data_IF_879821829619
#
_entry.id   IF_879821829619
#
_cell.length_a   1.000
_cell.length_b   1.000
_cell.length_c   1.000
_cell.angle_alpha   90.00
_cell.angle_beta   90.00
_cell.angle_gamma   90.00
#
_symmetry.space_group_name_H-M   'P 1'
#
loop_
_entity.id
_entity.type
_entity.pdbx_description
1 polymer ?
#
# COMPACT_ATOMS: atom_id res chain seq x y z
N UNK A 1 -2.30 16.91 32.97
CA UNK A 1 -3.08 18.18 32.25
C UNK A 1 -3.23 19.17 31.56
N UNK A 2 -2.00 20.15 31.68
CA UNK A 2 -1.53 21.40 31.27
C UNK A 2 -0.09 20.72 30.06
N UNK A 3 0.07 19.28 30.05
CA UNK A 3 1.29 19.23 28.88
C UNK A 3 0.20 18.64 27.62
N UNK A 4 -0.75 18.16 28.25
CA UNK A 4 -1.91 17.64 26.62
C UNK A 4 -2.19 18.57 26.34
N UNK A 5 -2.71 19.74 27.17
CA UNK A 5 -3.45 21.22 26.25
C UNK A 5 -2.66 21.98 25.69
N UNK A 6 -1.56 22.05 26.23
CA UNK A 6 -0.17 22.61 25.35
C UNK A 6 0.09 21.36 23.83
N UNK A 7 -0.16 20.33 23.79
CA UNK A 7 0.25 19.40 22.57
C UNK A 7 -0.72 19.63 21.57
N UNK A 8 -2.00 19.92 21.95
CA UNK A 8 -3.01 19.81 21.26
C UNK A 8 -3.65 21.10 20.55
N UNK A 9 -2.83 22.04 21.40
CA UNK A 9 -3.04 23.77 20.89
C UNK A 9 -1.51 24.10 20.08
N UNK A 10 -0.75 23.35 20.13
CA UNK A 10 0.52 23.43 19.35
C UNK A 10 0.20 22.72 17.88
N UNK A 11 -0.59 21.77 17.97
CA UNK A 11 -1.32 20.78 16.85
C UNK A 11 -2.13 21.39 16.06
N UNK A 12 -3.35 22.64 16.70
CA UNK A 12 -4.33 23.19 16.36
C UNK A 12 -3.64 24.78 15.37
N UNK A 13 -2.44 25.16 15.97
CA UNK A 13 -1.79 26.05 15.59
C UNK A 13 -1.32 25.89 14.24
N UNK A 14 -0.44 24.73 14.53
CA UNK A 14 0.51 24.06 13.10
C UNK A 14 -0.90 23.63 12.21
N UNK A 15 -1.90 23.19 12.43
CA UNK A 15 -2.83 22.91 11.49
C UNK A 15 -3.53 23.94 10.94
N UNK A 16 -3.81 25.14 11.77
CA UNK A 16 -4.50 26.21 11.27
C UNK A 16 -3.49 26.98 10.49
N UNK A 17 -2.09 27.37 10.57
CA UNK A 17 -0.78 27.91 9.49
C UNK A 17 -1.14 26.99 8.61
N UNK A 18 -1.46 25.93 8.55
CA UNK A 18 -0.79 24.78 7.39
C UNK A 18 -2.09 24.66 6.68
N UNK A 19 -3.20 25.05 7.12
CA UNK A 19 -4.62 25.22 6.53
C UNK A 19 -4.30 26.92 5.30
N UNK A 20 -3.98 27.48 6.02
CA UNK A 20 -3.27 28.87 5.01
C UNK A 20 -2.48 28.76 3.94
N UNK A 21 -1.22 27.72 4.66
CA UNK A 21 -0.39 27.47 3.25
C UNK A 21 -0.39 26.43 1.91
N UNK A 22 -1.68 25.37 2.19
CA UNK A 22 -2.09 24.89 1.59
C UNK A 22 -3.08 24.93 0.53
N UNK A 23 -4.29 26.17 0.97
CA UNK A 23 -5.02 27.51 0.46
C UNK A 23 -4.12 28.16 -0.53
N UNK A 24 -2.89 28.36 -0.26
CA UNK A 24 -2.33 29.33 -1.29
C UNK A 24 -1.09 28.30 -2.45
N UNK A 25 -1.58 26.74 -3.00
CA UNK A 25 -1.51 26.60 -3.80
C UNK A 25 -2.62 26.22 -4.53
N UNK A 26 -3.07 27.57 -5.69
CA UNK A 26 -3.94 27.04 -6.19
C UNK A 26 -4.00 25.85 -7.36
N UNK A 27 -3.83 24.24 -7.04
CA UNK A 27 -4.21 23.68 -8.72
C UNK A 27 -3.70 22.04 -7.67
N UNK A 28 -3.45 21.92 -6.66
CA UNK A 28 -3.15 20.48 -6.09
C UNK A 28 -4.14 19.65 -5.48
N UNK A 29 -5.47 19.91 -5.31
CA UNK A 29 -6.27 19.84 -4.86
C UNK A 29 -7.50 19.22 -5.74
N UNK A 30 -7.76 19.40 -6.89
CA UNK A 30 -8.34 18.78 -8.09
C UNK A 30 -7.91 18.26 -9.41
N UNK A 31 -6.78 17.55 -8.84
CA UNK A 31 -6.88 16.51 -9.94
C UNK A 31 -6.94 14.82 -9.73
N UNK A 32 -8.10 14.82 -9.19
CA UNK A 32 -8.51 13.43 -10.29
C UNK A 32 -8.84 12.93 -10.88
N UNK A 33 -7.50 12.32 -11.53
CA UNK A 33 -7.24 12.13 -13.05
C UNK A 33 -8.56 11.88 -13.80
N UNK A 34 -9.10 11.85 -14.98
CA UNK A 34 -10.20 11.41 -15.42
C UNK A 34 -10.12 10.11 -15.89
N UNK A 35 -10.78 8.87 -15.77
CA UNK A 35 -10.97 7.77 -16.10
C UNK A 35 -11.39 7.64 -17.85
N UNK A 36 -10.15 6.90 -18.38
CA UNK A 36 -10.65 6.46 -20.15
C UNK A 36 -11.90 6.45 -20.22
N UNK A 37 -12.46 7.65 -21.19
CA UNK A 37 -13.82 7.60 -21.65
C UNK A 37 -14.20 6.43 -22.80
N UNK A 38 -14.90 5.48 -21.89
CA UNK A 38 -15.88 4.29 -22.82
C UNK A 38 -14.58 2.86 -22.86
N UNK A 39 -15.65 1.67 -22.98
CA UNK A 39 -15.05 1.04 -23.58
C UNK A 39 -13.63 0.42 -24.09
N UNK A 40 -12.84 -0.20 -23.46
CA UNK A 40 -11.77 -0.36 -23.65
C UNK A 40 -11.05 -0.31 -25.45
N UNK A 41 -10.99 0.05 -25.82
CA UNK A 41 -10.68 -0.10 -27.67
C UNK A 41 -9.74 -1.02 -28.06
N UNK A 42 -9.58 -1.54 -29.13
CA UNK A 42 -9.05 -2.89 -29.64
C UNK A 42 -7.54 -3.24 -29.32
N UNK A 43 -6.99 -3.84 -29.16
CA UNK A 43 -5.27 -4.05 -28.23
C UNK A 43 -4.26 -3.84 -28.96
N UNK A 44 -4.89 -3.60 -30.23
CA UNK A 44 -3.72 -2.63 -30.94
C UNK A 44 -3.62 -1.08 -31.27
N UNK A 45 -4.99 -0.85 -30.93
CA UNK A 45 -5.38 1.16 -30.99
C UNK A 45 -4.68 1.09 -29.51
N UNK A 46 -5.12 0.43 -28.21
CA UNK A 46 -4.57 0.55 -27.00
C UNK A 46 -3.28 0.50 -26.77
N UNK A 47 -2.23 -0.12 -27.34
CA UNK A 47 -1.00 -0.07 -27.70
C UNK A 47 -0.66 1.24 -28.24
N UNK A 48 -1.06 1.53 -29.38
CA UNK A 48 -0.62 2.37 -30.35
C UNK A 48 -0.51 4.19 -29.22
N UNK A 49 -2.36 4.12 -28.49
CA UNK A 49 -2.01 5.29 -28.11
C UNK A 49 -1.53 5.37 -26.36
N UNK A 50 -1.17 4.37 -25.81
CA UNK A 50 -0.46 4.30 -24.67
C UNK A 50 1.34 4.26 -25.28
N UNK A 51 1.32 3.87 -26.28
CA UNK A 51 2.96 4.37 -26.84
C UNK A 51 2.85 5.92 -26.51
N UNK A 52 2.02 6.60 -27.41
CA UNK A 52 2.02 7.64 -27.78
C UNK A 52 2.71 8.59 -26.34
N UNK A 53 1.79 8.08 -25.39
CA UNK A 53 1.75 9.27 -24.10
C UNK A 53 3.24 8.81 -23.04
N UNK A 54 4.03 7.59 -23.37
CA UNK A 54 4.91 6.93 -22.84
C UNK A 54 6.38 8.11 -23.74
N UNK A 55 6.17 8.50 -25.12
CA UNK A 55 6.98 9.39 -25.38
C UNK A 55 6.59 10.91 -25.15
N UNK A 56 5.25 11.31 -24.79
CA UNK A 56 4.98 12.57 -24.18
C UNK A 56 5.64 12.45 -22.66
N UNK A 57 5.37 11.43 -21.94
CA UNK A 57 6.11 11.79 -20.71
C UNK A 57 7.79 12.27 -20.80
N UNK A 58 8.35 11.07 -21.55
CA UNK A 58 9.44 11.25 -22.03
C UNK A 58 9.92 13.04 -22.65
N UNK A 59 9.65 13.57 -23.36
CA UNK A 59 9.95 14.64 -24.00
C UNK A 59 9.64 16.07 -23.49
N UNK A 60 8.99 15.72 -22.19
CA UNK A 60 8.36 16.49 -21.14
C UNK A 60 9.21 17.13 -20.55
N UNK A 61 9.18 18.25 -19.63
CA UNK A 61 10.43 19.06 -18.57
C UNK A 61 10.30 18.58 -17.46
N UNK A 62 9.18 17.46 -17.12
CA UNK A 62 9.08 16.78 -15.69
C UNK A 62 10.07 16.39 -15.05
N UNK A 63 10.44 16.41 -13.63
CA UNK A 63 11.57 15.69 -13.35
C UNK A 63 12.00 14.10 -13.64
N UNK A 64 13.08 13.88 -13.77
CA UNK A 64 13.13 11.87 -13.89
C UNK A 64 12.68 11.22 -13.33
N UNK A 65 12.99 11.60 -12.09
CA UNK A 65 11.53 10.62 -10.94
C UNK A 65 10.74 10.46 -11.52
N UNK A 66 9.72 11.54 -11.82
CA UNK A 66 8.50 11.99 -12.16
C UNK A 66 7.84 11.33 -13.23
N UNK A 67 9.10 11.23 -14.24
CA UNK A 67 9.02 10.57 -15.38
C UNK A 67 8.77 9.34 -15.60
N UNK A 68 9.95 8.79 -14.73
CA UNK A 68 9.90 7.16 -13.88
C UNK A 68 8.23 6.69 -13.53
N UNK A 69 8.02 7.83 -12.68
CA UNK A 69 6.68 7.43 -12.06
C UNK A 69 5.58 7.25 -12.62
N UNK A 70 5.28 8.20 -14.01
CA UNK A 70 4.11 8.21 -14.79
C UNK A 70 4.20 6.98 -15.76
N UNK A 71 5.57 6.38 -16.65
CA UNK A 71 6.01 5.53 -16.99
C UNK A 71 5.50 4.06 -16.30
N UNK A 72 6.18 3.96 -15.23
CA UNK A 72 5.91 2.86 -14.63
C UNK A 72 4.28 2.53 -13.99
N UNK A 73 3.44 4.06 -13.69
CA UNK A 73 2.42 3.79 -13.81
C UNK A 73 1.12 3.21 -14.96
N UNK A 74 1.86 3.66 -16.20
CA UNK A 74 1.36 3.16 -17.20
C UNK A 74 1.65 1.62 -17.82
N UNK A 75 2.63 1.48 -17.37
CA UNK A 75 3.31 0.28 -17.72
C UNK A 75 2.94 -0.81 -16.65
N UNK A 76 3.15 -0.52 -15.65
CA UNK A 76 3.10 -1.62 -14.75
C UNK A 76 1.41 -1.72 -13.80
N UNK A 77 0.69 -0.44 -14.30
CA UNK A 77 -0.87 -0.52 -13.88
C UNK A 77 -1.31 -2.47 -14.33
N UNK A 78 -1.72 -3.06 -12.71
CA UNK A 78 -2.27 -3.84 -13.00
C UNK A 78 -3.62 -4.80 -14.18
N UNK A 79 -4.18 -4.05 -15.02
CA UNK A 79 -4.94 -3.97 -15.69
C UNK A 79 -5.33 -2.96 -16.86
N UNK A 80 -5.34 -3.88 -18.32
CA UNK A 80 -5.29 -3.24 -19.37
C UNK A 80 -5.85 -1.52 -18.89
N UNK A 81 -6.83 -1.48 -18.70
CA UNK A 81 -8.65 -0.40 -17.69
C UNK A 81 -7.18 0.71 -17.36
N UNK A 82 -7.09 -0.06 -16.28
CA UNK A 82 -5.91 0.87 -15.76
C UNK A 82 -4.29 1.31 -16.20
N UNK A 83 -3.97 1.02 -17.36
CA UNK A 83 -2.89 1.62 -18.07
C UNK A 83 -3.74 2.44 -19.12
N UNK A 84 -4.65 1.92 -19.32
CA UNK A 84 -5.60 3.27 -20.40
C UNK A 84 -5.76 4.41 -19.48
N UNK A 85 -6.17 4.11 -18.18
CA UNK A 85 -6.53 5.57 -17.10
C UNK A 85 -5.69 6.08 -16.94
N UNK A 86 -4.55 5.68 -16.74
CA UNK A 86 -2.82 5.93 -16.24
C UNK A 86 -2.29 6.73 -17.81
N UNK A 87 -2.56 6.22 -18.86
CA UNK A 87 -2.16 7.25 -20.03
C UNK A 87 -3.23 7.87 -20.34
N UNK A 88 -4.44 8.08 -20.36
CA UNK A 88 -5.70 9.05 -20.22
C UNK A 88 -5.38 10.09 -19.73
N UNK A 89 -4.77 10.12 -18.16
CA UNK A 89 -4.25 10.80 -17.48
C UNK A 89 -3.63 11.99 -17.79
N UNK A 90 -2.49 11.07 -18.23
CA UNK A 90 -1.02 11.80 -19.39
C UNK A 90 -1.73 12.68 -20.47
N UNK A 91 -2.19 11.71 -21.06
CA UNK A 91 -3.08 12.85 -22.17
C UNK A 91 -3.89 13.83 -22.23
N UNK A 92 -4.44 14.15 -21.34
CA UNK A 92 -5.43 15.10 -20.50
C UNK A 92 -4.59 16.34 -19.95
N UNK A 93 -3.70 15.90 -19.11
CA UNK A 93 -2.57 16.91 -18.52
C UNK A 93 -1.57 17.43 -19.74
N UNK A 94 -1.13 18.77 -19.34
CA UNK A 94 -0.52 19.32 -20.18
C UNK A 94 1.21 18.91 -19.89
N UNK A 95 2.39 19.23 -21.05
CA UNK A 95 3.65 18.89 -20.71
C UNK A 95 4.24 19.33 -19.14
N UNK A 96 3.54 21.06 -18.45
CA UNK A 96 3.85 21.32 -17.33
C UNK A 96 3.25 20.37 -16.52
N UNK A 97 2.14 20.05 -16.43
CA UNK A 97 0.89 19.69 -15.30
C UNK A 97 1.52 18.16 -15.26
N UNK A 98 3.08 17.66 -15.61
CA UNK A 98 3.35 15.99 -15.27
C UNK A 98 4.00 15.58 -14.36
N UNK A 99 4.57 16.74 -13.62
CA UNK A 99 5.51 16.94 -12.13
C UNK A 99 3.78 16.73 -10.99
N UNK A 100 2.85 17.93 -11.62
CA UNK A 100 1.80 17.63 -10.78
C UNK A 100 0.77 16.59 -10.45
N UNK A 101 0.70 15.82 -11.55
CA UNK A 101 0.13 14.61 -11.82
C UNK A 101 1.12 13.35 -11.32
N UNK A 102 2.48 13.37 -11.26
CA UNK A 102 3.22 12.39 -10.81
C UNK A 102 2.85 12.36 -9.15
N UNK A 103 3.32 13.49 -8.66
CA UNK A 103 3.33 13.61 -7.38
C UNK A 103 1.61 13.38 -6.47
N UNK A 104 0.84 13.50 -7.59
CA UNK A 104 -0.36 13.06 -7.08
C UNK A 104 -0.60 11.50 -6.84
N UNK A 105 -0.31 10.85 -7.77
CA UNK A 105 0.24 9.45 -7.75
C UNK A 105 0.94 9.34 -6.36
N UNK A 106 2.13 9.88 -6.54
CA UNK A 106 2.82 9.47 -4.92
C UNK A 106 1.94 9.75 -3.93
N UNK A 107 1.36 10.45 -3.62
CA UNK A 107 0.59 11.15 -2.06
C UNK A 107 -0.56 10.64 -2.00
N UNK A 108 -1.54 10.55 -3.22
CA UNK A 108 -2.86 9.63 -2.86
C UNK A 108 -3.08 8.02 -3.34
N UNK A 109 -2.05 7.57 -3.46
CA UNK A 109 -1.66 6.38 -3.79
C UNK A 109 -0.50 5.68 -3.27
N UNK A 110 0.74 6.02 -3.47
CA UNK A 110 2.11 5.14 -2.81
C UNK A 110 2.57 5.78 -1.33
N UNK A 111 2.22 6.78 -0.99
CA UNK A 111 2.24 7.67 0.37
C UNK A 111 1.27 6.44 1.18
N UNK A 112 -0.52 6.63 1.19
CA UNK A 112 -0.80 6.13 1.67
C UNK A 112 -0.78 4.50 2.07
N UNK A 113 -0.69 3.50 1.16
CA UNK A 113 -0.16 2.67 1.19
C UNK A 113 0.61 2.08 1.68
N UNK A 114 1.74 2.85 1.69
CA UNK A 114 2.86 2.72 2.36
C UNK A 114 3.02 2.97 3.86
N UNK A 115 2.42 3.91 3.61
CA UNK A 115 2.07 4.56 5.77
C UNK A 115 1.53 3.52 6.27
N UNK A 116 -0.03 3.03 5.53
CA UNK A 116 -0.74 2.24 6.39
C UNK A 116 -0.76 0.47 6.57
N UNK A 117 1.24 0.14 5.69
CA UNK A 117 1.48 -1.08 5.69
C UNK A 117 2.41 -1.32 6.92
N UNK A 118 1.72 -2.31 7.35
CA UNK A 118 1.78 -3.14 8.93
C UNK A 118 1.36 -3.03 10.09
N UNK A 119 0.23 -1.61 9.98
CA UNK A 119 -0.17 -1.18 10.59
C UNK A 119 -1.94 -1.75 11.53
N UNK A 120 -1.58 -2.93 11.57
CA UNK A 120 -2.78 -4.08 11.97
C UNK A 120 -2.60 -4.20 13.03
N UNK A 121 -3.55 -3.90 13.71
CA UNK A 121 -3.21 -4.21 15.51
C UNK A 121 -2.87 -6.25 15.69
N UNK A 122 -2.12 -6.08 16.30
CA UNK A 122 -1.52 -7.16 16.81
C UNK A 122 -2.54 -7.65 17.86
N UNK A 123 -3.32 -9.08 17.73
CA UNK A 123 -4.02 -9.35 18.81
C UNK A 123 -3.47 -9.94 19.84
N UNK A 124 -3.90 -9.44 21.21
CA UNK A 124 -3.07 -9.25 22.55
C UNK A 124 -1.85 -10.55 22.86
N UNK A 125 -1.95 -11.13 22.16
CA UNK A 125 -1.31 -12.43 22.76
C UNK A 125 0.22 -12.56 22.01
N UNK A 126 0.33 -11.03 21.23
CA UNK A 126 1.67 -11.09 20.56
C UNK A 126 3.24 -10.41 21.50
N UNK A 127 4.20 -11.16 21.30
CA UNK A 127 4.95 -10.55 22.14
C UNK A 127 5.31 -9.06 21.87
N UNK A 128 4.98 -8.57 20.51
CA UNK A 128 5.59 -7.11 20.52
C UNK A 128 4.72 -6.27 19.94
N UNK A 129 3.87 -6.13 21.10
CA UNK A 129 2.54 -5.49 20.95
C UNK A 129 3.21 -4.03 21.64
N UNK A 130 3.10 -2.85 20.51
CA UNK A 130 3.48 -1.46 21.11
C UNK A 130 2.21 -0.84 22.00
N UNK A 131 2.50 0.19 23.13
CA UNK A 131 1.95 0.87 23.85
C UNK A 131 0.31 1.74 22.87
N UNK A 132 1.23 2.19 21.31
CA UNK A 132 0.66 2.95 20.96
C UNK A 132 -0.13 2.59 19.71
N UNK A 133 -0.61 0.98 19.86
CA UNK A 133 -1.24 0.18 18.99
C UNK A 133 -2.68 1.09 19.01
N UNK A 134 -3.48 1.04 18.03
CA UNK A 134 -5.22 1.55 17.69
C UNK A 134 -5.63 1.50 19.31
N UNK A 135 -6.73 2.04 19.44
CA UNK A 135 -7.80 1.17 20.53
C UNK A 135 -8.31 0.58 20.09
N UNK A 136 -8.46 -0.43 20.12
CA UNK A 136 -8.92 -1.70 19.16
C UNK A 136 -10.13 -1.87 20.08
N UNK A 137 -11.41 -1.92 19.79
CA UNK A 137 -12.48 -2.33 20.53
C UNK A 137 -12.14 -3.89 20.51
N UNK A 138 -13.22 -4.51 21.70
CA UNK A 138 -12.73 -6.45 22.03
C UNK A 138 -13.18 -6.96 20.88
N UNK A 139 -14.25 -6.31 19.83
CA UNK A 139 -15.05 -6.87 19.01
C UNK A 139 -13.74 -7.22 17.72
N UNK A 140 -12.95 -5.65 17.52
CA UNK A 140 -12.74 -6.20 16.45
C UNK A 140 -11.48 -6.96 16.83
N UNK A 141 -10.75 -6.87 17.81
CA UNK A 141 -9.54 -7.67 18.52
C UNK A 141 -10.28 -9.23 18.12
N UNK A 142 -11.29 -9.81 18.43
CA UNK A 142 -11.73 -11.04 18.25
C UNK A 142 -12.21 -11.31 16.36
N UNK A 143 -12.49 -9.80 15.68
CA UNK A 143 -12.08 -9.92 14.45
C UNK A 143 -10.87 -10.73 13.89
N UNK A 144 -10.27 -9.66 14.41
CA UNK A 144 -8.83 -9.86 13.53
C UNK A 144 -7.59 -10.97 14.02
N UNK A 145 -8.13 -11.64 15.52
CA UNK A 145 -8.17 -13.03 15.96
C UNK A 145 -8.30 -14.10 15.06
N UNK A 146 -9.79 -14.01 14.64
CA UNK A 146 -10.71 -15.24 13.97
C UNK A 146 -10.01 -14.95 13.03
N UNK A 147 -9.95 -13.87 11.87
CA UNK A 147 -9.38 -13.87 10.94
C UNK A 147 -7.75 -14.09 10.65
N UNK A 148 -7.20 -14.12 11.49
CA UNK A 148 -5.71 -15.08 11.76
C UNK A 148 -5.56 -16.37 11.74
N UNK A 149 -6.71 -16.67 12.83
CA UNK A 149 -6.99 -18.45 12.80
C UNK A 149 -7.01 -19.30 11.72
N UNK A 150 -7.99 -18.59 10.22
CA UNK A 150 -8.78 -18.79 9.14
C UNK A 150 -7.59 -18.62 8.39
N UNK A 151 -6.66 -17.53 8.71
CA UNK A 151 -5.13 -17.75 7.22
C UNK A 151 -3.94 -18.81 7.95
N UNK A 152 -4.21 -18.87 8.63
CA UNK A 152 -3.14 -19.88 9.74
C UNK A 152 -3.70 -21.23 8.84
N UNK A 153 -5.05 -21.71 9.39
CA UNK A 153 -5.19 -22.75 8.86
C UNK A 153 -5.05 -22.96 7.00
N UNK A 154 -5.92 -22.16 6.35
CA UNK A 154 -5.88 -22.11 5.14
C UNK A 154 -4.15 -22.47 4.56
N UNK A 155 -3.28 -21.52 5.29
CA UNK A 155 -1.88 -21.93 4.78
C UNK A 155 -1.39 -22.77 5.46
N UNK A 156 -1.75 -24.23 6.06
CA UNK A 156 -0.84 -24.95 6.43
C UNK A 156 -0.29 -24.78 7.66
N UNK A 157 -0.48 -23.61 8.72
CA UNK A 157 0.72 -23.19 9.74
C UNK A 157 1.80 -22.74 9.48
N UNK A 158 1.85 -22.09 7.95
CA UNK A 158 3.52 -21.87 7.44
C UNK A 158 3.21 -20.68 7.06
N UNK A 159 4.37 -19.47 6.66
CA UNK A 159 4.53 -18.32 6.19
C UNK A 159 4.69 -19.18 4.71
N UNK A 160 3.56 -18.30 3.98
CA UNK A 160 3.88 -19.00 2.45
C UNK A 160 4.65 -18.62 1.20
N UNK A 161 5.65 -17.89 1.88
CA UNK A 161 6.86 -17.19 1.34
C UNK A 161 8.06 -18.04 1.44
N UNK A 162 8.16 -18.72 3.00
CA UNK A 162 9.64 -19.34 3.69
C UNK A 162 9.27 -20.56 3.96
N UNK A 163 8.19 -21.22 4.05
CA UNK A 163 7.41 -22.17 4.38
C UNK A 163 7.84 -22.73 5.79
N UNK A 164 8.40 -22.03 6.41
CA UNK A 164 8.36 -21.69 8.10
C UNK A 164 7.15 -21.92 8.99
N UNK A 165 7.21 -22.84 10.24
CA UNK A 165 5.84 -23.18 10.49
C UNK A 165 5.40 -22.16 11.59
N UNK A 166 4.30 -21.80 12.00
CA UNK A 166 4.18 -20.92 12.98
C UNK A 166 4.47 -21.53 14.36
N UNK A 167 5.60 -21.17 15.19
CA UNK A 167 5.50 -21.55 16.90
C UNK A 167 4.87 -21.64 17.63
N UNK A 168 3.68 -21.42 17.74
CA UNK A 168 2.34 -21.39 18.50
C UNK A 168 1.75 -22.63 17.87
N UNK A 169 1.97 -23.65 17.04
CA UNK A 169 0.66 -24.18 16.21
C UNK A 169 1.76 -25.17 15.53
N UNK A 170 2.91 -25.79 16.19
CA UNK A 170 4.25 -26.38 15.66
C UNK A 170 3.26 -28.15 16.00
N UNK A 171 2.93 -28.80 16.86
CA UNK A 171 1.82 -29.97 16.57
C UNK A 171 0.27 -30.13 15.90
N UNK A 172 0.17 -28.68 15.07
CA UNK A 172 -0.82 -29.27 13.90
C UNK A 172 -0.01 -29.37 13.02
N UNK A 173 1.57 -29.36 12.34
CA UNK A 173 2.37 -29.84 11.35
C UNK A 173 3.08 -31.32 11.62
N UNK A 174 2.55 -31.91 10.26
CA UNK A 174 3.15 -33.72 10.68
C UNK A 174 4.49 -33.81 10.23
N UNK A 175 4.85 -33.10 9.18
CA UNK A 175 6.13 -32.90 8.77
C UNK A 175 7.19 -32.05 9.09
N UNK A 176 7.60 -31.58 10.32
CA UNK A 176 8.31 -30.57 10.76
C UNK A 176 9.84 -31.35 11.42
N UNK A 177 10.71 -30.53 10.83
CA UNK A 177 12.17 -30.81 10.98
C UNK A 177 13.03 -30.63 11.99
N UNK A 178 12.28 -29.57 13.15
CA UNK A 178 12.86 -29.21 13.83
C UNK A 178 13.16 -27.57 13.81
N UNK A 179 13.86 -27.05 12.60
CA UNK A 179 14.23 -26.07 12.53
C UNK A 179 13.89 -24.62 12.10
N UNK A 180 12.31 -25.00 11.44
CA UNK A 180 11.89 -23.52 10.56
C UNK A 180 10.91 -23.32 11.56
N UNK A 181 10.99 -22.64 12.23
CA UNK A 181 10.44 -22.26 13.01
C UNK A 181 10.19 -20.55 13.07
N UNK A 182 8.52 -19.77 12.83
CA UNK A 182 8.96 -18.10 13.03
C UNK A 182 7.49 -17.87 13.61
N UNK A 183 7.40 -16.40 14.18
CA UNK A 183 6.33 -16.02 14.66
C UNK A 183 5.56 -15.63 13.23
N UNK A 184 4.38 -16.12 12.96
CA UNK A 184 3.49 -15.56 11.71
C UNK A 184 2.33 -14.68 12.14
N UNK A 185 1.90 -13.86 11.59
CA UNK A 185 0.55 -12.87 11.13
C UNK A 185 -0.23 -13.33 10.11
N UNK A 186 -1.24 -12.81 10.03
CA UNK A 186 -2.17 -12.83 9.16
C UNK A 186 -2.00 -11.04 8.61
N UNK A 187 -1.14 -11.12 7.47
CA UNK A 187 -0.27 -10.14 6.68
C UNK A 187 -1.70 -9.65 5.91
N UNK A 188 -2.08 -8.31 5.77
CA UNK A 188 -3.43 -7.70 5.04
C UNK A 188 -2.34 -7.32 3.32
N UNK A 189 -2.89 -7.45 2.36
CA UNK A 189 -2.25 -7.40 1.18
C UNK A 189 -2.45 -5.66 0.78
N UNK A 190 -3.81 -5.43 0.61
CA UNK A 190 -3.95 -4.36 0.69
C UNK A 190 -4.46 -3.28 2.26
N UNK A 191 -3.68 -2.84 2.88
CA UNK A 191 -3.65 -2.49 4.51
C UNK A 191 -4.70 -2.41 5.08
N UNK A 192 -4.91 -2.38 6.24
CA UNK A 192 -5.83 -2.43 7.18
C UNK A 192 -6.41 -0.98 7.50
N UNK A 193 -5.41 -0.38 7.66
CA UNK A 193 -5.49 0.98 8.13
C UNK A 193 -5.93 2.09 7.09
N UNK A 194 -6.07 1.68 5.72
CA UNK A 194 -6.71 2.08 4.17
C UNK A 194 -7.99 2.28 4.82
N UNK A 195 -8.56 1.70 5.70
CA UNK A 195 -10.24 1.97 5.69
C UNK A 195 -10.61 2.82 7.57
N UNK A 196 -11.15 3.94 7.43
CA UNK A 196 -11.86 4.20 8.56
C UNK A 196 -12.64 3.83 9.25
N UNK A 197 -12.33 3.18 10.68
CA UNK A 197 -13.21 2.32 11.58
C UNK A 197 -13.64 3.52 12.46
N UNK A 198 -12.91 4.48 12.96
CA UNK A 198 -13.61 6.11 13.47
C UNK A 198 -14.04 7.26 12.65
N UNK A 199 -15.29 7.18 12.57
CA UNK A 199 -16.07 8.59 12.59
C UNK A 199 -15.48 9.83 12.78
N UNK A 200 -14.21 10.04 12.57
CA UNK A 200 -13.97 11.46 13.36
C UNK A 200 -14.58 12.83 12.25
N UNK A 201 -15.47 13.92 13.20
CA UNK A 201 -15.82 14.96 12.68
C UNK A 201 -14.64 15.93 12.31
N UNK A 202 -13.36 15.77 12.04
CA UNK A 202 -12.49 16.87 11.31
C UNK A 202 -12.11 16.56 9.78
N UNK A 203 -12.58 18.16 8.98
CA UNK A 203 -11.87 17.57 7.85
C UNK A 203 -10.99 16.84 7.62
N UNK A 204 -10.55 15.62 6.65
CA UNK A 204 -9.28 14.91 6.54
C UNK A 204 -8.55 15.21 5.01
N UNK A 205 -7.19 16.01 5.45
CA UNK A 205 -6.93 16.37 3.73
C UNK A 205 -6.80 15.37 2.50
N UNK A 206 -6.96 14.19 3.41
CA UNK A 206 -7.01 13.14 2.20
C UNK A 206 -8.51 12.31 2.44
N UNK A 207 -9.45 13.03 1.74
CA UNK A 207 -10.62 11.79 1.84
C UNK A 207 -10.74 10.36 1.78
N UNK A 208 -10.79 9.65 2.56
CA UNK A 208 -10.96 8.35 2.21
C UNK A 208 -11.19 7.98 0.66
N UNK A 209 -12.61 8.38 0.56
CA UNK A 209 -12.71 8.18 -0.57
C UNK A 209 -11.99 8.65 -1.86
N UNK A 210 -11.18 9.34 -1.93
CA UNK A 210 -10.21 9.55 -2.67
C UNK A 210 -9.45 8.87 -3.38
N UNK A 211 -8.43 7.94 -1.72
CA UNK A 211 -7.69 7.30 -2.31
C UNK A 211 -8.08 5.88 -2.75
N UNK A 212 -9.47 5.82 -2.35
CA UNK A 212 -9.92 4.41 -2.89
C UNK A 212 -10.21 5.02 -4.79
N UNK A 213 -10.72 6.17 -4.83
CA UNK A 213 -10.99 6.33 -5.91
C UNK A 213 -9.50 6.34 -6.97
N UNK A 214 -8.52 6.91 -6.54
CA UNK A 214 -7.83 7.09 -7.41
C UNK A 214 -6.44 5.73 -7.34
N UNK A 215 -6.92 3.90 -6.31
CA UNK A 215 -6.63 3.22 -6.31
C UNK A 215 -7.44 2.25 -7.76
N UNK A 216 -8.54 2.35 -7.25
CA UNK A 216 -9.45 2.44 -8.95
C UNK A 216 -9.23 2.27 -9.66
N UNK A 217 -8.54 3.76 -9.86
CA UNK A 217 -8.85 4.20 -11.67
C UNK A 217 -7.26 3.82 -12.36
N UNK A 218 -6.32 3.46 -11.22
CA UNK A 218 -4.91 3.17 -11.34
C UNK A 218 -4.88 1.95 -11.54
N UNK A 219 -5.92 0.79 -11.04
CA UNK A 219 -6.14 -0.30 -11.41
C UNK A 219 -6.97 -0.65 -12.86
N UNK A 220 -7.86 0.16 -12.65
CA UNK A 220 -9.05 -0.49 -13.94
C UNK A 220 -9.73 -1.40 -12.90
N UNK A 221 -9.92 -1.78 -11.80
CA UNK A 221 -10.83 -2.61 -11.36
C UNK A 221 -11.58 -1.94 -9.73
N UNK A 222 -12.99 -2.27 -9.74
CA UNK A 222 -13.60 -2.20 -8.76
C UNK A 222 -13.03 -2.98 -7.53
N UNK A 223 -12.44 -1.68 -6.32
CA UNK A 223 -11.80 -2.35 -5.12
C UNK A 223 -13.04 -2.01 -4.06
N UNK A 224 -14.37 -2.28 -4.50
CA UNK A 224 -15.91 -1.52 -3.47
C UNK A 224 -15.49 -3.29 -2.25
N UNK A 225 -15.03 -4.16 -2.44
CA UNK A 225 -15.26 -5.18 -1.71
C UNK A 225 -14.20 -5.14 -0.91
N UNK A 226 -13.09 -4.24 -0.90
CA UNK A 226 -12.63 -4.02 0.24
C UNK A 226 -12.87 -3.07 1.34
N UNK A 227 -13.78 -2.13 0.89
CA UNK A 227 -14.29 -1.06 1.57
C UNK A 227 -14.78 -1.47 2.72
N UNK A 228 -14.99 -1.02 3.86
CA UNK A 228 -15.35 -1.48 5.24
C UNK A 228 -15.09 -2.82 5.63
N UNK A 229 -16.05 -3.67 5.94
CA UNK A 229 -15.94 -4.89 6.72
C UNK A 229 -15.06 -5.75 5.40
N UNK A 230 -14.65 -5.63 3.96
CA UNK A 230 -13.97 -5.90 3.23
C UNK A 230 -12.66 -6.28 3.56
N UNK A 231 -12.33 -5.46 3.95
CA UNK A 231 -10.65 -5.37 4.45
C UNK A 231 -10.20 -6.49 5.07
N UNK A 232 -11.51 -7.09 6.12
CA UNK A 232 -10.73 -8.55 7.18
C UNK A 232 -11.42 -9.59 6.47
N UNK A 233 -11.61 -9.39 4.99
CA UNK A 233 -11.41 -10.77 3.85
C UNK A 233 -10.46 -11.92 4.31
N UNK A 234 -10.77 -12.94 3.98
CA UNK A 234 -9.47 -14.17 3.89
C UNK A 234 -8.91 -13.81 2.55
N UNK A 235 -9.80 -13.38 1.71
CA UNK A 235 -9.35 -12.79 0.22
C UNK A 235 -8.27 -11.66 0.06
N UNK A 236 -8.21 -10.66 1.26
CA UNK A 236 -6.92 -10.07 1.61
C UNK A 236 -6.22 -9.97 2.47
N UNK A 237 -5.41 -11.57 3.03
CA UNK A 237 -4.68 -11.65 3.93
C UNK A 237 -3.95 -12.85 3.30
N UNK A 238 -2.46 -12.70 3.67
CA UNK A 238 -1.48 -14.03 3.49
C UNK A 238 -0.88 -13.95 5.09
N UNK A 239 -0.59 -15.51 5.11
CA UNK A 239 0.00 -15.93 6.67
C UNK A 239 1.68 -15.59 6.35
N UNK A 240 2.18 -14.61 6.85
CA UNK A 240 3.67 -14.14 6.62
C UNK A 240 4.26 -13.95 7.90
N UNK A 241 5.75 -14.57 7.95
CA UNK A 241 6.90 -14.42 8.65
C UNK A 241 6.66 -12.85 9.09
N UNK A 242 7.08 -12.61 10.71
CA UNK A 242 7.33 -11.40 11.05
C UNK A 242 8.53 -10.36 9.98
N UNK A 243 9.37 -10.76 9.65
CA UNK A 243 10.45 -10.89 8.65
C UNK A 243 9.88 -10.54 6.93
N UNK A 244 9.03 -11.22 6.62
CA UNK A 244 8.58 -11.32 5.41
C UNK A 244 7.27 -10.35 5.53
N UNK A 245 6.54 -10.45 6.61
CA UNK A 245 5.16 -9.27 6.34
C UNK A 245 5.91 -7.52 6.80
N UNK A 246 7.01 -7.57 7.41
CA UNK A 246 7.94 -6.27 7.04
C UNK A 246 8.08 -5.89 5.37
N UNK A 247 8.63 -7.11 4.79
CA UNK A 247 9.02 -6.45 3.74
C UNK A 247 8.05 -5.96 2.87
N UNK A 248 7.06 -7.14 3.14
CA UNK A 248 5.80 -6.63 1.96
C UNK A 248 5.42 -5.57 2.68
N UNK A 249 4.84 -5.28 3.59
CA UNK A 249 4.15 -4.13 3.88
C UNK A 249 5.17 -2.60 3.65
N UNK A 250 6.50 -2.68 3.61
CA UNK A 250 7.41 -1.81 2.85
C UNK A 250 7.06 -1.55 1.63
N UNK A 251 6.13 -2.47 0.66
CA UNK A 251 6.87 -2.28 -0.72
C UNK A 251 8.00 -2.99 -0.90
N UNK A 252 8.18 -3.75 -0.32
CA UNK A 252 10.08 -4.31 -0.81
C UNK A 252 9.82 -5.64 -1.26
N UNK A 253 8.41 -6.01 -1.25
CA UNK A 253 8.37 -7.64 -1.06
C UNK A 253 7.03 -7.91 -2.13
N UNK A 254 6.70 -8.38 -3.29
CA UNK A 254 5.09 -8.46 -4.18
C UNK A 254 4.95 -10.00 -4.46
N UNK A 255 3.80 -10.39 -4.62
CA UNK A 255 3.59 -11.48 -5.74
C UNK A 255 3.24 -11.37 -6.73
N UNK A 256 3.48 -11.47 -7.64
CA UNK A 256 3.06 -11.31 -9.29
C UNK A 256 2.75 -12.50 -9.65
N UNK A 257 1.47 -12.62 -10.16
CA UNK A 257 0.93 -13.54 -10.75
C UNK A 257 1.72 -14.05 -11.94
N UNK A 258 1.55 -15.39 -11.80
CA UNK A 258 1.81 -16.00 -13.37
C UNK A 258 0.98 -16.46 -13.72
N UNK A 259 0.86 -15.73 -15.33
CA UNK A 259 -0.38 -15.88 -16.19
C UNK A 259 -0.76 -16.85 -16.71
N UNK A 260 -0.15 -18.19 -16.86
CA UNK A 260 -0.14 -19.53 -17.49
C UNK A 260 -0.84 -20.24 -16.36
N UNK A 261 -0.79 -20.08 -14.74
CA UNK A 261 -1.08 -20.85 -13.91
C UNK A 261 -1.92 -20.73 -12.47
N UNK A 262 -3.05 -20.56 -12.00
CA UNK A 262 -3.94 -20.22 -11.26
C UNK A 262 -3.10 -19.79 -9.86
N UNK A 263 -2.89 -18.93 -9.40
CA UNK A 263 -2.78 -19.41 -7.71
C UNK A 263 -1.44 -19.62 -7.47
N UNK A 264 -0.22 -19.30 -8.64
CA UNK A 264 1.11 -19.32 -8.48
C UNK A 264 1.77 -18.18 -8.97
N UNK A 265 2.72 -17.39 -8.05
CA UNK A 265 3.20 -16.01 -8.49
C UNK A 265 4.41 -16.09 -7.82
N UNK A 266 5.46 -15.85 -8.80
CA UNK A 266 6.22 -15.04 -8.92
C UNK A 266 6.88 -14.40 -7.53
N UNK A 267 7.59 -14.17 -6.51
CA UNK A 267 8.35 -13.36 -5.69
C UNK A 267 8.88 -11.98 -6.39
N UNK A 268 8.56 -11.47 -6.17
CA UNK A 268 9.40 -9.76 -6.37
C UNK A 268 10.05 -9.26 -5.30
N UNK A 269 11.35 -8.72 -5.22
CA UNK A 269 11.94 -7.98 -3.79
C UNK A 269 12.78 -7.18 -4.80
N UNK A 270 12.93 -6.33 -3.67
CA UNK A 270 13.72 -4.67 -4.29
C UNK A 270 14.44 -4.46 -2.99
N UNK A 271 15.59 -3.75 -3.34
CA UNK A 271 16.42 -2.65 -2.01
C UNK A 271 16.93 -3.97 -1.60
N UNK A 272 16.81 -3.70 0.05
CA UNK A 272 17.85 -4.87 1.00
C UNK A 272 17.13 -6.24 0.82
N UNK A 273 16.30 -6.38 0.34
CA UNK A 273 15.42 -7.66 -0.29
C UNK A 273 16.14 -8.66 -1.70
N UNK A 274 16.49 -7.88 -2.51
CA UNK A 274 17.15 -8.76 -3.55
C UNK A 274 18.16 -9.68 -3.60
N UNK A 275 18.76 -9.49 -2.57
CA UNK A 275 19.67 -10.84 -2.65
C UNK A 275 19.58 -11.52 -1.70
N UNK A 276 18.11 -11.82 -0.56
CA UNK A 276 17.46 -12.73 0.42
C UNK A 276 17.28 -14.03 -0.53
N UNK A 277 18.09 -14.70 -0.36
CA UNK A 277 18.44 -16.61 -0.25
C UNK A 277 17.58 -17.58 0.34
N UNK A 278 16.92 -16.52 1.67
CA UNK A 278 15.60 -17.48 2.44
C UNK A 278 13.86 -17.65 2.12
N UNK A 279 14.04 -16.53 0.61
CA UNK A 279 12.84 -16.49 -0.05
C UNK A 279 12.65 -17.32 -1.04
N UNK A 280 11.17 -18.17 -1.20
CA UNK A 280 11.07 -18.71 -2.11
C UNK A 280 10.95 -18.06 -3.59
N UNK A 281 11.28 -18.14 -4.59
CA UNK A 281 10.98 -17.07 -5.89
C UNK A 281 9.71 -17.88 -6.56
N UNK A 282 8.90 -18.72 -6.23
CA UNK A 282 7.70 -19.18 -6.72
C UNK A 282 7.09 -19.68 -5.57
N UNK A 283 5.69 -19.33 -5.14
CA UNK A 283 4.96 -19.44 -4.51
C UNK A 283 3.79 -20.00 -5.19
N UNK A 284 3.02 -21.19 -4.57
CA UNK A 284 1.60 -21.97 -5.06
C UNK A 284 0.90 -21.53 -3.66
N UNK A 285 0.02 -20.80 -3.74
CA UNK A 285 -1.21 -20.57 -2.78
C UNK A 285 -2.37 -21.53 -2.82
N UNK A 286 -2.54 -22.25 -1.83
CA UNK A 286 -3.68 -23.36 -1.79
C UNK A 286 -4.32 -23.63 -0.32
N UNK A 287 -4.94 -24.49 -0.50
CA UNK A 287 -6.16 -24.48 0.71
C UNK A 287 -5.63 -25.81 1.35
N UNK A 288 -4.58 -25.48 2.40
CA UNK A 288 -4.14 -26.60 3.00
C UNK A 288 -5.14 -27.38 3.96
N UNK A 289 -6.35 -26.78 4.24
CA UNK A 289 -7.52 -27.12 5.30
C UNK A 289 -8.30 -28.41 4.45
N UNK A 290 -8.03 -27.81 2.63
CA UNK A 290 -9.28 -29.19 2.39
C UNK A 290 -11.04 -28.59 2.50
N UNK A 291 -11.17 -27.12 3.25
CA UNK A 291 -12.97 -26.87 3.43
C UNK A 291 -13.05 -25.50 2.86
N UNK A 292 -12.27 -25.61 1.46
CA UNK A 292 -12.87 -24.41 0.82
C UNK A 292 -12.62 -22.90 1.37
N UNK A 293 -11.78 -22.98 2.10
CA UNK A 293 -11.31 -21.39 2.41
C UNK A 293 -10.41 -20.70 1.37
N UNK A 294 -11.21 -19.32 1.13
CA UNK A 294 -11.17 -18.13 0.43
C UNK A 294 -9.53 -17.86 -0.17
N UNK A 295 -8.94 -18.30 -0.93
CA UNK A 295 -7.51 -18.26 -1.74
C UNK A 295 -7.01 -16.46 -1.55
N UNK A 296 -6.09 -16.03 -1.23
CA UNK A 296 -6.09 -14.42 -1.65
C UNK A 296 -6.16 -14.16 -2.99
N UNK A 297 -7.06 -12.67 -3.22
CA UNK A 297 -7.72 -12.61 -4.51
C UNK A 297 -6.65 -12.19 -5.62
N UNK A 298 -6.33 -12.61 -6.15
CA UNK A 298 -5.25 -12.42 -7.44
C UNK A 298 -5.64 -10.61 -7.74
N UNK A 299 -6.05 -10.10 -8.03
CA UNK A 299 -6.60 -8.58 -7.82
C UNK A 299 -5.76 -8.36 -6.82
N UNK A 300 -6.06 -8.09 -5.72
CA UNK A 300 -5.12 -7.50 -4.65
C UNK A 300 -3.76 -7.49 -4.56
N UNK A 301 -3.17 -8.77 -5.22
CA UNK A 301 -1.72 -9.00 -5.20
C UNK A 301 -1.45 -8.47 -6.56
N UNK A 302 -1.93 -8.54 -7.46
CA UNK A 302 -1.57 -7.83 -8.75
C UNK A 302 -1.88 -6.44 -8.71
N UNK A 303 -2.30 -5.54 -7.61
CA UNK A 303 -2.40 -4.57 -7.53
C UNK A 303 -1.39 -3.97 -6.08
N UNK A 304 -1.00 -5.20 -5.45
CA UNK A 304 -0.18 -4.41 -4.59
C UNK A 304 1.43 -4.34 -5.37
N UNK A 305 1.40 -5.96 -6.35
CA UNK A 305 2.76 -5.97 -6.82
C UNK A 305 2.76 -4.67 -7.62
N UNK A 306 1.51 -4.18 -8.51
CA UNK A 306 2.47 -3.04 -9.38
C UNK A 306 2.72 -1.62 -8.51
N UNK A 307 2.29 -1.56 -7.41
CA UNK A 307 2.66 -0.36 -6.37
C UNK A 307 3.65 -0.10 -6.41
N UNK A 308 4.39 -1.86 -5.88
CA UNK A 308 6.20 -1.66 -5.66
C UNK A 308 6.59 -1.29 -6.78
N UNK A 309 6.11 -2.01 -7.82
CA UNK A 309 6.97 -1.83 -8.89
C UNK A 309 7.40 -0.27 -9.47
N UNK A 310 5.79 0.66 -9.36
CA UNK A 310 5.95 1.91 -9.57
C UNK A 310 6.79 2.75 -8.48
N UNK A 311 6.45 1.99 -7.29
CA UNK A 311 7.28 2.99 -5.97
C UNK A 311 9.02 2.48 -6.53
N UNK A 312 8.98 1.57 -6.55
CA UNK A 312 10.75 1.33 -7.11
C UNK A 312 11.06 2.03 -8.29
N UNK A 313 10.62 1.60 -9.25
CA UNK A 313 11.07 2.05 -10.70
C UNK A 313 11.22 3.93 -10.92
N UNK A 314 10.31 4.29 -10.09
CA UNK A 314 10.11 6.24 -9.62
C UNK A 314 11.39 6.25 -9.02
N UNK A 315 12.17 5.44 -8.53
CA UNK A 315 13.34 5.85 -7.50
C UNK A 315 13.08 6.81 -6.13
N UNK A 316 11.75 6.51 -5.86
CA UNK A 316 11.28 7.08 -4.72
C UNK A 316 11.30 6.12 -3.38
N UNK A 317 11.24 4.92 -3.30
CA UNK A 317 11.30 3.95 -2.22
C UNK A 317 12.29 4.93 -0.93
N UNK A 318 13.47 5.15 -1.11
CA UNK A 318 14.55 5.29 -0.46
C UNK A 318 13.80 6.82 0.19
N UNK A 319 13.61 7.73 -0.36
CA UNK A 319 12.66 9.00 0.01
C UNK A 319 11.47 9.01 0.76
N UNK A 320 10.59 7.89 0.39
CA UNK A 320 9.40 7.57 1.24
C UNK A 320 10.13 6.87 2.94
N UNK A 321 11.01 6.04 2.48
CA UNK A 321 11.74 5.40 3.68
C UNK A 321 12.11 6.45 5.14
N UNK A 322 13.07 7.22 4.30
CA UNK A 322 13.63 8.11 5.05
C UNK A 322 12.65 9.32 6.17
N UNK A 323 11.07 9.51 5.08
CA UNK A 323 10.40 10.55 5.42
C UNK A 323 9.74 9.50 6.86
N UNK A 324 9.02 8.66 6.44
CA UNK A 324 8.38 7.74 7.71
C UNK A 324 9.34 7.68 8.71
N UNK A 325 10.60 7.10 8.77
CA UNK A 325 11.54 7.17 9.61
C UNK A 325 11.46 8.06 10.38
N UNK A 326 12.06 9.79 9.62
CA UNK A 326 11.95 10.63 10.64
C UNK A 326 10.81 11.09 11.64
N UNK A 327 9.73 10.79 10.78
CA UNK A 327 8.06 11.04 11.55
C UNK A 327 7.92 9.96 12.67
N UNK A 328 8.55 8.90 12.58
CA UNK A 328 8.51 7.92 13.61
C UNK A 328 9.42 7.96 15.32
N UNK A 329 10.92 8.95 15.00
CA UNK A 329 11.91 8.88 16.03
C UNK A 329 11.38 10.18 16.77
N UNK A 330 10.22 10.61 16.38
CA UNK A 330 9.75 12.21 17.13
C UNK A 330 10.34 13.51 16.82
N UNK A 331 11.61 13.65 15.99
CA UNK A 331 12.50 14.60 15.55
C UNK A 331 11.57 15.52 14.43
N UNK A 332 11.16 16.71 15.43
CA UNK A 332 11.12 18.21 14.81
C UNK A 332 11.60 17.96 13.51
N UNK A 333 10.61 18.22 12.22
CA UNK A 333 11.48 18.26 11.07
C UNK A 333 12.28 19.54 11.23
N UNK A 334 13.54 19.55 11.50
CA UNK A 334 14.29 20.65 10.75
C UNK A 334 14.13 21.53 9.56
N UNK A 335 13.64 22.12 9.42
CA UNK A 335 13.28 23.16 8.57
C UNK A 335 14.01 23.35 7.15
N UNK A 336 13.59 22.51 6.17
CA UNK A 336 14.22 22.09 5.35
C UNK A 336 14.26 23.33 4.40
N UNK A 337 15.09 24.41 3.56
CA UNK A 337 15.01 25.17 2.61
C UNK A 337 14.60 24.97 1.64
N UNK A 338 14.39 23.54 1.01
CA UNK A 338 14.32 22.90 -0.31
C UNK A 338 13.11 23.10 -0.92
N UNK A 339 12.39 22.66 0.49
CA UNK A 339 10.51 22.20 0.09
C UNK A 339 10.42 21.19 0.28
N UNK A 340 11.06 19.94 0.63
CA UNK A 340 11.19 18.77 1.49
C UNK A 340 10.29 18.59 2.54
N UNK A 341 10.16 19.83 2.91
CA UNK A 341 9.27 19.97 4.56
C UNK A 341 7.72 19.92 3.97
N UNK A 342 7.40 20.28 3.04
CA UNK A 342 5.97 20.08 2.34
C UNK A 342 5.27 19.00 2.25
N UNK A 343 6.33 17.97 1.74
CA UNK A 343 5.98 16.66 1.55
C UNK A 343 5.81 15.93 2.57
N UNK A 344 6.73 16.06 3.67
CA UNK A 344 7.12 15.98 5.16
C UNK A 344 6.13 15.69 5.66
N UNK A 345 5.15 16.85 5.49
CA UNK A 345 4.16 17.41 6.48
C UNK A 345 3.07 16.78 5.66
N UNK A 346 2.53 16.48 4.26
CA UNK A 346 1.58 16.11 3.38
C UNK A 346 1.50 14.17 3.79
N UNK A 347 3.08 13.91 3.98
CA UNK A 347 3.14 12.97 4.39
C UNK A 347 2.54 12.22 5.83
N UNK A 348 3.05 13.21 6.67
CA UNK A 348 2.64 13.02 8.33
C UNK A 348 1.36 13.50 8.33
N UNK A 349 0.34 14.02 7.41
CA UNK A 349 -1.15 13.80 7.37
C UNK A 349 -1.65 12.52 6.97
N UNK A 350 -1.06 12.49 5.76
CA UNK A 350 -1.50 10.98 5.35
C UNK A 350 -1.50 9.82 6.45
N UNK A 351 -0.07 10.01 6.94
CA UNK A 351 0.19 9.04 8.26
C UNK A 351 -1.05 8.87 9.08
N UNK A 352 -1.25 10.21 9.69
CA UNK A 352 -2.26 10.36 10.47
C UNK A 352 -3.69 10.02 10.76
N UNK A 353 -3.98 9.98 8.88
CA UNK A 353 -5.31 9.36 8.45
C UNK A 353 -5.22 7.92 8.57
N UNK A 354 -3.92 7.41 8.39
CA UNK A 354 -3.86 5.85 8.28
C UNK A 354 -3.76 5.55 9.95
N UNK A 355 -3.70 5.97 10.93
CA UNK A 355 -3.61 5.85 12.31
C UNK A 355 -4.65 6.13 12.98
N UNK A 356 -5.33 6.84 12.91
CA UNK A 356 -6.64 7.42 13.51
C UNK A 356 -7.25 6.26 12.74
#
# INVERSE_FOLDING_TARGET
MIMFDLLTSLLDTVRTAMLMQLCLRPGVLLMIPATYPGPPPAEALAQTFISDQLEKIEKSPASTKNRNLLKAAIVDAPFLLGKLNNAWAVNDAKPEQLDDLAEYYYTSILVPVRAAGGKTPAPRSHPFRNQFDLTVTPELEKRLSTLKAKALVRDGYKCVVTGKVDQDHVDKVTTWTGFDLDITDAAHIMPFSLNDFEETEVPMMADETAIWTALQAFSGRSLDGLKGDGINSLQNVLTLSASVHRLFCQLVLAFEPMEAEPNVYRILTWGKAKNRRDLSEIVTLSDHSNSGKALPNPVYLSLHAALCKVLHASGRAEELDRILADLNEGETPVLSHDGSTADLLEIALLRAVAVG
#
